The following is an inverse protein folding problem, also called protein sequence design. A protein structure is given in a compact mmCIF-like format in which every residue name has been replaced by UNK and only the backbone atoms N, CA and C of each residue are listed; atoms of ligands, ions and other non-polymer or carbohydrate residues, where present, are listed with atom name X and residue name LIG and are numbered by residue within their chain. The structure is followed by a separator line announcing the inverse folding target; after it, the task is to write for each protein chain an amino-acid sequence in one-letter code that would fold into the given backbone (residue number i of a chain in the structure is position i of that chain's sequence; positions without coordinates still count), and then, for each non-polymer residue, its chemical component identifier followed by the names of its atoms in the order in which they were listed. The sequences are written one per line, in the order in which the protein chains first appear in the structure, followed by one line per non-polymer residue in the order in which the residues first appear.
data_IF_970785712483
#
_entry.id   IF_970785712483
#
_cell.length_a   1.000
_cell.length_b   1.000
_cell.length_c   1.000
_cell.angle_alpha   90.00
_cell.angle_beta   90.00
_cell.angle_gamma   90.00
#
_symmetry.space_group_name_H-M   'P 1'
#
loop_
_entity.id
_entity.type
_entity.pdbx_description
1 polymer ?
#
# COMPACT_ATOMS: atom_id res chain seq x y z
N UNK A 1 25.65 28.56 20.56
CA UNK A 1 26.14 28.47 19.16
C UNK A 1 25.73 27.95 18.13
N UNK A 2 24.11 27.51 17.97
CA UNK A 2 23.39 28.92 17.43
C UNK A 2 22.09 28.56 17.89
N UNK A 3 21.97 29.75 18.94
CA UNK A 3 20.47 30.31 18.73
C UNK A 3 19.83 31.03 17.47
N UNK A 4 19.05 30.81 16.91
CA UNK A 4 18.27 31.90 16.08
C UNK A 4 16.68 31.28 14.98
N UNK A 5 15.74 31.77 14.99
CA UNK A 5 14.90 31.78 14.06
C UNK A 5 13.94 30.88 13.84
N UNK A 6 12.72 30.42 14.64
CA UNK A 6 11.12 30.70 14.39
C UNK A 6 10.55 31.32 15.78
N UNK A 7 10.77 32.16 15.75
CA UNK A 7 9.65 33.16 16.92
C UNK A 7 9.08 33.54 15.62
N UNK A 8 8.04 32.33 15.62
CA UNK A 8 6.50 32.77 14.96
C UNK A 8 6.09 33.70 15.08
N UNK A 9 5.94 35.21 14.38
CA UNK A 9 5.02 36.30 14.71
C UNK A 9 3.91 35.64 15.09
N UNK A 10 2.72 35.70 16.27
CA UNK A 10 1.84 36.23 16.75
C UNK A 10 1.28 37.42 16.39
N UNK A 11 0.36 37.36 15.33
CA UNK A 11 -0.28 38.38 14.65
C UNK A 11 -1.36 38.38 15.67
N UNK A 12 -1.10 39.89 16.85
CA UNK A 12 -2.36 40.08 17.62
C UNK A 12 -3.18 40.63 16.72
N UNK A 13 -4.23 39.75 16.54
CA UNK A 13 -5.50 39.86 15.81
C UNK A 13 -5.97 40.31 17.04
N UNK A 14 -6.29 42.10 16.43
CA UNK A 14 -7.09 43.03 17.74
C UNK A 14 -8.37 42.03 17.38
N UNK A 15 -9.11 42.26 18.67
CA UNK A 15 -10.25 41.67 19.76
C UNK A 15 -11.34 42.46 18.99
N UNK A 16 -11.50 42.57 17.69
CA UNK A 16 -13.00 42.60 16.86
C UNK A 16 -13.57 40.91 17.62
N UNK A 17 -14.80 41.27 17.95
CA UNK A 17 -15.75 40.48 18.75
C UNK A 17 -15.85 39.58 17.63
N UNK A 18 -15.10 38.26 17.26
CA UNK A 18 -15.09 37.14 15.99
C UNK A 18 -16.40 36.90 16.48
N UNK A 19 -17.38 37.46 15.80
CA UNK A 19 -18.70 36.05 15.53
C UNK A 19 -18.42 35.07 15.77
N UNK A 20 -18.86 33.77 16.34
CA UNK A 20 -18.73 32.60 16.08
C UNK A 20 -19.40 32.02 15.26
N UNK A 21 -18.90 30.73 14.83
CA UNK A 21 -19.17 30.13 13.34
C UNK A 21 -21.22 30.15 13.33
N UNK A 22 -21.58 29.90 14.56
CA UNK A 22 -22.87 29.71 14.57
C UNK A 22 -23.71 30.50 14.75
N UNK A 23 -23.13 32.07 15.50
CA UNK A 23 -24.35 32.99 14.98
C UNK A 23 -23.53 33.81 13.65
N UNK A 24 -23.17 33.56 13.03
CA UNK A 24 -22.62 34.24 11.75
C UNK A 24 -23.68 33.04 10.82
N UNK A 25 -23.69 31.94 11.02
CA UNK A 25 -24.58 30.73 10.35
C UNK A 25 -26.21 31.53 10.34
N UNK A 26 -26.55 31.54 11.61
CA UNK A 26 -27.81 32.27 12.04
C UNK A 26 -28.25 33.60 11.50
N UNK A 27 -26.99 34.53 11.69
CA UNK A 27 -27.39 36.02 11.12
C UNK A 27 -27.52 36.00 9.86
N UNK A 28 -27.18 34.97 8.95
CA UNK A 28 -27.05 34.52 7.40
C UNK A 28 -28.21 34.36 7.09
N UNK A 29 -29.32 33.48 8.01
CA UNK A 29 -30.30 32.81 7.91
C UNK A 29 -31.51 34.11 7.94
N UNK A 30 -31.19 34.49 9.11
CA UNK A 30 -32.23 35.71 9.35
C UNK A 30 -32.38 36.62 8.13
N UNK A 31 -30.94 36.98 7.38
CA UNK A 31 -30.74 37.72 6.17
C UNK A 31 -31.44 37.14 5.13
N UNK A 32 -31.23 36.02 5.08
CA UNK A 32 -31.89 35.32 3.59
C UNK A 32 -33.39 35.70 4.03
N UNK A 33 -33.71 35.26 4.96
CA UNK A 33 -35.43 35.81 5.42
C UNK A 33 -36.25 36.99 5.38
N UNK A 34 -35.42 37.42 5.67
CA UNK A 34 -35.44 39.41 5.25
C UNK A 34 -35.32 39.27 3.81
N UNK A 35 -34.67 39.48 3.52
CA UNK A 35 -34.39 39.61 1.66
C UNK A 35 -35.27 38.44 0.76
N UNK A 36 -35.72 37.27 1.36
CA UNK A 36 -37.12 37.12 0.73
C UNK A 36 -38.18 37.70 0.72
N UNK A 37 -38.36 38.43 1.76
CA UNK A 37 -39.60 38.70 2.69
C UNK A 37 -39.72 40.36 1.52
N UNK A 38 -38.64 41.03 1.53
CA UNK A 38 -38.40 41.94 0.53
C UNK A 38 -38.51 41.68 -0.72
N UNK A 39 -38.23 40.94 -1.31
CA UNK A 39 -38.10 40.35 -2.43
C UNK A 39 -39.52 39.82 -3.03
N UNK A 40 -40.34 39.40 -2.02
CA UNK A 40 -42.20 39.35 -2.46
C UNK A 40 -42.89 40.52 -2.66
N UNK A 41 -42.21 41.41 -1.27
CA UNK A 41 -43.08 43.04 -1.37
C UNK A 41 -42.52 43.60 -2.25
N UNK A 42 -41.49 43.27 -3.26
CA UNK A 42 -41.04 44.26 -4.50
C UNK A 42 -41.78 43.87 -5.68
N UNK A 43 -42.24 42.48 -5.49
CA UNK A 43 -42.61 41.67 -6.69
C UNK A 43 -44.24 41.92 -6.55
N UNK A 44 -44.89 41.63 -5.27
CA UNK A 44 -46.16 42.28 -5.34
C UNK A 44 -46.57 43.70 -5.71
N UNK A 45 -45.75 44.47 -5.42
CA UNK A 45 -45.64 45.99 -5.91
C UNK A 45 -45.68 46.19 -7.42
N UNK A 46 -44.33 45.52 -7.75
CA UNK A 46 -44.18 45.77 -9.28
C UNK A 46 -45.39 44.81 -10.06
N UNK A 47 -46.27 43.83 -9.68
CA UNK A 47 -47.63 43.11 -10.18
C UNK A 47 -48.84 44.33 -10.13
N UNK A 48 -48.50 44.78 -8.95
CA UNK A 48 -49.43 45.88 -8.82
C UNK A 48 -49.34 47.36 -9.98
N UNK A 49 -48.29 47.34 -10.16
CA UNK A 49 -47.48 48.97 -10.93
C UNK A 49 -47.79 47.86 -12.52
N UNK A 50 -47.47 46.65 -12.78
CA UNK A 50 -48.30 46.47 -14.05
C UNK A 50 -49.63 46.25 -14.48
N UNK A 51 -50.80 45.91 -12.96
CA UNK A 51 -51.88 46.17 -13.58
C UNK A 51 -52.44 47.44 -13.47
N UNK A 52 -51.85 48.25 -13.24
CA UNK A 52 -52.28 50.06 -13.37
C UNK A 52 -51.67 50.52 -14.57
N UNK A 53 -50.21 50.30 -15.01
CA UNK A 53 -50.18 50.73 -16.21
C UNK A 53 -50.84 49.85 -17.40
N UNK A 54 -51.54 48.85 -17.45
CA UNK A 54 -52.50 48.13 -18.40
C UNK A 54 -53.97 48.60 -18.34
N UNK A 55 -54.33 49.44 -17.35
CA UNK A 55 -55.49 49.98 -16.98
C UNK A 55 -55.30 51.82 -17.69
N UNK A 56 -54.22 52.27 -18.02
CA UNK A 56 -53.83 53.82 -18.14
C UNK A 56 -54.08 53.81 -19.55
N UNK A 57 -54.43 54.64 -20.11
CA UNK A 57 -53.85 55.26 -21.90
C UNK A 57 -52.51 55.99 -21.79
N UNK A 58 -52.30 55.75 -22.82
CA UNK A 58 -50.57 56.42 -23.29
C UNK A 58 -50.52 58.36 -22.81
N UNK A 59 -50.93 58.51 -21.60
CA UNK A 59 -50.77 59.95 -21.38
C UNK A 59 -49.53 59.84 -19.73
N UNK A 60 -48.99 61.03 -19.52
CA UNK A 60 -47.55 61.37 -18.60
C UNK A 60 -47.48 59.89 -17.28
N UNK A 61 -48.93 59.49 -16.43
CA UNK A 61 -49.10 58.79 -15.70
C UNK A 61 -48.61 57.70 -16.29
N UNK A 62 -48.84 57.44 -17.08
CA UNK A 62 -47.95 55.74 -17.81
C UNK A 62 -46.72 56.21 -18.09
N UNK A 63 -46.07 56.94 -18.56
CA UNK A 63 -44.52 56.91 -18.13
C UNK A 63 -44.00 57.03 -16.44
N UNK A 64 -44.17 57.87 -15.75
CA UNK A 64 -43.98 57.42 -14.02
C UNK A 64 -44.44 56.24 -13.61
N UNK A 65 -45.30 55.69 -14.12
CA UNK A 65 -45.79 54.08 -13.89
C UNK A 65 -44.46 53.21 -14.22
N UNK A 66 -43.97 53.56 -16.16
CA UNK A 66 -43.06 53.11 -15.90
C UNK A 66 -41.50 53.02 -15.59
N UNK A 67 -41.51 54.29 -15.07
CA UNK A 67 -40.35 54.30 -14.35
C UNK A 67 -40.08 53.81 -13.11
N UNK A 68 -41.01 53.47 -12.23
CA UNK A 68 -41.54 53.49 -11.09
C UNK A 68 -41.28 51.71 -11.01
N UNK A 69 -42.17 50.99 -12.09
CA UNK A 69 -41.47 49.30 -12.64
C UNK A 69 -40.08 49.05 -12.69
N UNK A 70 -39.70 50.01 -13.85
CA UNK A 70 -38.21 50.04 -13.79
C UNK A 70 -37.28 50.62 -12.53
N UNK A 71 -37.52 51.20 -11.61
CA UNK A 71 -37.13 51.13 -10.30
C UNK A 71 -37.11 49.99 -9.81
N UNK A 72 -38.50 49.48 -9.31
CA UNK A 72 -38.77 48.05 -8.67
C UNK A 72 -38.17 46.90 -9.40
N UNK A 73 -38.01 46.69 -10.26
CA UNK A 73 -37.15 45.67 -11.36
C UNK A 73 -35.38 45.87 -10.99
N UNK A 74 -34.78 46.82 -10.97
CA UNK A 74 -33.43 47.11 -10.48
C UNK A 74 -33.18 46.55 -9.32
N UNK A 75 -34.48 46.83 -8.28
CA UNK A 75 -34.09 46.70 -6.83
C UNK A 75 -34.24 45.06 -6.74
N UNK A 76 -35.21 44.42 -7.49
CA UNK A 76 -35.87 43.34 -7.54
C UNK A 76 -33.88 41.91 -7.70
N UNK A 77 -33.64 42.35 -9.29
CA UNK A 77 -32.18 41.96 -9.52
C UNK A 77 -31.09 42.09 -8.45
N UNK A 78 -31.29 43.44 -8.14
CA UNK A 78 -29.99 43.56 -5.95
C UNK A 78 -30.68 42.30 -5.23
N UNK A 79 -31.80 42.35 -4.70
CA UNK A 79 -31.78 41.61 -3.77
C UNK A 79 -31.78 39.79 -4.63
N UNK A 80 -32.10 39.70 -5.62
CA UNK A 80 -31.46 38.24 -6.54
C UNK A 80 -29.88 38.44 -5.64
N UNK A 81 -29.11 39.20 -6.33
CA UNK A 81 -27.78 38.59 -6.23
C UNK A 81 -27.70 39.13 -4.47
N UNK A 82 -27.91 39.68 -3.81
CA UNK A 82 -27.95 39.61 -2.47
C UNK A 82 -28.25 38.33 -1.94
N UNK A 83 -29.34 37.52 -2.14
CA UNK A 83 -29.64 36.18 -1.77
C UNK A 83 -29.08 35.25 -2.51
N UNK A 84 -28.57 34.85 -3.16
CA UNK A 84 -27.76 34.10 -4.15
C UNK A 84 -26.33 34.23 -3.06
N UNK A 85 -25.73 35.42 -3.07
CA UNK A 85 -24.31 35.62 -1.85
C UNK A 85 -24.48 35.19 -0.54
N UNK A 86 -25.84 35.45 0.04
CA UNK A 86 -25.97 34.76 1.03
C UNK A 86 -26.27 33.20 0.98
N UNK A 87 -26.79 32.93 0.39
CA UNK A 87 -27.18 31.07 0.17
C UNK A 87 -25.21 30.33 -0.49
N UNK A 88 -24.56 31.36 -1.10
CA UNK A 88 -23.39 30.88 -1.26
C UNK A 88 -22.18 30.59 0.12
N UNK A 89 -22.94 31.64 0.73
CA UNK A 89 -22.52 31.63 2.29
C UNK A 89 -22.55 30.77 3.19
N UNK A 90 -23.79 30.34 3.07
CA UNK A 90 -24.86 29.08 4.02
C UNK A 90 -24.05 27.52 3.17
N UNK A 91 -23.79 27.39 1.48
CA UNK A 91 -23.15 26.56 1.49
C UNK A 91 -21.49 26.27 1.75
N UNK A 92 -20.85 27.19 1.61
CA UNK A 92 -19.23 27.38 2.29
C UNK A 92 -19.33 26.82 3.72
N UNK A 93 -20.02 27.61 4.46
CA UNK A 93 -20.32 26.93 5.82
C UNK A 93 -20.07 25.72 6.13
N UNK A 94 -21.60 24.70 5.08
CA UNK A 94 -21.83 23.25 5.33
C UNK A 94 -20.26 22.79 4.65
N UNK A 95 -19.61 22.84 3.88
CA UNK A 95 -18.85 22.66 3.08
C UNK A 95 -17.39 22.43 4.79
N UNK A 96 -17.00 23.34 4.70
CA UNK A 96 -16.48 24.09 6.00
C UNK A 96 -16.87 22.96 7.21
N UNK A 97 -17.86 22.91 7.52
CA UNK A 97 -18.02 22.07 8.64
C UNK A 97 -17.90 20.63 8.53
N UNK A 98 -18.02 19.90 6.99
CA UNK A 98 -17.99 18.56 6.27
C UNK A 98 -16.29 18.27 6.72
N UNK A 99 -15.64 19.01 6.02
CA UNK A 99 -13.97 19.32 5.79
C UNK A 99 -13.31 19.03 7.22
N UNK A 100 -14.01 20.37 8.37
CA UNK A 100 -13.53 20.12 9.94
C UNK A 100 -13.98 18.67 10.42
N UNK A 101 -15.20 17.88 9.75
CA UNK A 101 -15.20 16.54 10.77
C UNK A 101 -14.51 15.57 10.37
N UNK A 102 -14.20 15.38 8.81
CA UNK A 102 -13.47 14.40 7.98
C UNK A 102 -12.01 15.07 8.66
N UNK A 103 -11.32 15.89 8.91
CA UNK A 103 -10.40 16.54 9.59
C UNK A 103 -9.85 15.58 10.87
N UNK A 104 -11.17 16.03 11.72
CA UNK A 104 -11.11 15.14 12.99
C UNK A 104 -11.28 13.41 13.25
N UNK A 105 -11.80 13.10 12.01
CA UNK A 105 -11.82 11.89 12.07
C UNK A 105 -10.38 10.69 11.61
N UNK A 106 -9.81 12.10 10.60
CA UNK A 106 -8.72 11.11 10.40
C UNK A 106 -7.68 11.63 11.52
N UNK A 107 -7.66 12.53 12.03
CA UNK A 107 -6.78 12.61 13.23
C UNK A 107 -7.23 12.05 14.54
N UNK A 108 -8.33 11.55 14.83
CA UNK A 108 -8.28 10.38 15.85
C UNK A 108 -7.93 8.79 15.02
N UNK A 109 -8.15 8.85 13.62
CA UNK A 109 -7.19 7.52 13.22
C UNK A 109 -6.21 7.61 13.45
N UNK A 110 -5.34 8.37 13.18
CA UNK A 110 -3.81 8.91 13.23
C UNK A 110 -3.40 8.41 14.68
N UNK A 111 -4.26 9.08 15.92
CA UNK A 111 -3.69 8.59 16.92
C UNK A 111 -4.03 6.83 17.49
N UNK A 112 -5.13 6.33 16.62
CA UNK A 112 -5.30 5.05 16.88
C UNK A 112 -4.02 4.48 16.21
N UNK A 113 -3.72 4.61 15.24
CA UNK A 113 -2.85 3.99 14.57
C UNK A 113 -1.08 4.18 15.14
N UNK A 114 -0.76 5.64 15.34
CA UNK A 114 0.30 6.00 15.99
C UNK A 114 0.63 4.91 17.70
N UNK A 115 -0.91 4.38 18.16
CA UNK A 115 -1.38 3.68 19.58
C UNK A 115 -0.33 2.23 18.83
N UNK A 116 -1.68 1.42 17.63
CA UNK A 116 -1.13 0.31 17.54
C UNK A 116 0.20 0.09 17.27
N UNK A 117 0.78 0.88 16.32
CA UNK A 117 2.41 1.02 16.26
C UNK A 117 3.12 0.99 17.37
N UNK A 118 3.04 1.42 18.98
CA UNK A 118 3.39 1.72 19.74
C UNK A 118 3.48 0.52 20.45
N UNK A 119 2.28 0.16 20.22
CA UNK A 119 1.80 -1.77 21.15
C UNK A 119 2.55 -2.45 20.31
N UNK A 120 2.52 -2.59 18.93
CA UNK A 120 3.34 -3.70 18.36
C UNK A 120 4.93 -3.45 18.39
N UNK A 121 5.53 -2.39 18.84
CA UNK A 121 6.83 -2.01 19.09
C UNK A 121 7.07 -2.71 20.09
N UNK A 122 6.49 -2.81 21.32
CA UNK A 122 6.84 -3.21 22.71
C UNK A 122 6.44 -4.23 22.73
N UNK A 123 5.52 -5.00 21.75
CA UNK A 123 5.02 -6.09 21.41
C UNK A 123 6.47 -7.52 21.41
N UNK A 124 7.08 -6.39 19.42
CA UNK A 124 8.54 -6.86 19.19
C UNK A 124 9.17 -7.27 20.21
N UNK A 125 9.46 -5.91 20.95
CA UNK A 125 11.00 -5.77 22.03
C UNK A 125 10.12 -7.12 23.03
N UNK A 126 9.46 -7.26 24.05
CA UNK A 126 9.15 -8.47 24.70
C UNK A 126 9.60 -10.02 24.27
N UNK A 127 9.24 -10.40 22.18
CA UNK A 127 9.41 -11.06 22.02
C UNK A 127 10.91 -11.91 21.47
N UNK A 128 11.38 -10.47 21.39
CA UNK A 128 12.71 -10.74 21.09
C UNK A 128 13.75 -10.73 22.32
N UNK A 129 13.12 -10.48 23.48
CA UNK A 129 13.61 -10.28 24.82
C UNK A 129 13.65 -12.11 25.01
N UNK A 130 12.28 -12.52 24.59
CA UNK A 130 11.98 -14.03 25.10
C UNK A 130 13.04 -14.66 24.49
N UNK A 131 12.99 -14.16 22.82
CA UNK A 131 14.03 -15.50 22.37
C UNK A 131 15.68 -15.06 22.74
N UNK A 132 16.01 -14.07 23.41
CA UNK A 132 17.19 -13.79 23.91
C UNK A 132 17.15 -14.95 25.15
N UNK A 133 16.62 -14.94 25.92
CA UNK A 133 16.69 -15.61 27.02
C UNK A 133 16.80 -16.80 26.83
N UNK A 134 15.76 -17.32 26.19
CA UNK A 134 15.59 -18.79 25.46
C UNK A 134 16.98 -19.30 24.95
N UNK A 135 17.47 -18.63 24.36
CA UNK A 135 19.27 -18.47 23.39
C UNK A 135 20.46 -18.97 24.50
N UNK A 136 20.10 -17.47 25.06
CA UNK A 136 21.08 -17.94 26.25
C UNK A 136 20.68 -19.13 27.37
N UNK A 137 19.82 -19.88 27.36
CA UNK A 137 19.46 -21.34 27.82
C UNK A 137 19.41 -22.35 27.02
N UNK A 138 20.01 -21.88 25.90
CA UNK A 138 20.44 -23.01 24.75
C UNK A 138 21.73 -23.21 24.94
N UNK A 139 22.24 -22.09 25.27
CA UNK A 139 23.71 -22.03 25.56
C UNK A 139 24.54 -22.83 26.61
N UNK A 140 23.74 -22.25 27.56
CA UNK A 140 24.11 -22.96 28.87
C UNK A 140 23.76 -24.46 28.80
N UNK A 141 23.02 -24.71 28.58
CA UNK A 141 22.63 -26.33 28.36
C UNK A 141 23.43 -27.13 27.34
N UNK A 142 24.19 -26.51 26.48
CA UNK A 142 25.00 -27.01 24.93
C UNK A 142 26.60 -27.25 25.71
N UNK A 143 27.06 -25.98 26.51
CA UNK A 143 28.45 -26.19 27.40
C UNK A 143 27.94 -27.39 28.58
N UNK A 144 26.87 -27.52 29.49
CA UNK A 144 26.62 -28.11 30.34
C UNK A 144 26.76 -30.34 29.58
N UNK A 145 25.90 -29.73 28.56
CA UNK A 145 25.90 -31.18 27.71
C UNK A 145 27.78 -31.73 27.23
N UNK A 146 28.33 -30.69 26.85
CA UNK A 146 29.58 -30.68 26.75
C UNK A 146 30.43 -30.94 27.43
N UNK A 147 30.31 -30.51 29.00
CA UNK A 147 30.61 -30.88 30.20
C UNK A 147 30.50 -32.16 30.55
N UNK A 148 29.38 -32.68 30.61
CA UNK A 148 29.01 -34.25 30.70
C UNK A 148 29.77 -35.25 29.21
N UNK A 149 29.79 -34.77 28.55
CA UNK A 149 30.17 -35.28 27.83
C UNK A 149 31.65 -35.57 27.74
N UNK A 150 32.37 -34.42 28.43
CA UNK A 150 33.80 -34.23 28.43
C UNK A 150 34.16 -35.66 30.26
N UNK A 151 33.22 -36.04 31.25
CA UNK A 151 33.28 -35.95 32.28
C UNK A 151 32.97 -38.16 31.71
N UNK A 152 32.22 -38.09 30.51
CA UNK A 152 31.84 -39.49 30.35
C UNK A 152 33.16 -39.90 29.37
N UNK A 153 33.66 -39.41 28.54
CA UNK A 153 34.93 -39.70 28.41
C UNK A 153 36.46 -40.07 29.25
N UNK A 154 35.91 -39.27 30.02
CA UNK A 154 37.47 -39.28 31.30
C UNK A 154 37.31 -40.83 31.66
N UNK A 155 35.71 -41.36 32.14
CA UNK A 155 35.46 -42.28 33.23
C UNK A 155 35.51 -43.18 32.05
N UNK A 156 35.65 -43.38 30.61
CA UNK A 156 35.73 -44.34 29.90
C UNK A 156 37.27 -44.55 29.90
N UNK A 157 38.15 -43.88 29.91
CA UNK A 157 39.90 -44.05 30.68
C UNK A 157 39.88 -44.25 31.77
N UNK A 158 39.51 -44.18 32.66
CA UNK A 158 39.69 -44.52 33.91
C UNK A 158 38.86 -46.40 34.21
N UNK A 159 37.91 -46.67 33.41
CA UNK A 159 37.50 -47.82 33.22
C UNK A 159 38.48 -49.09 32.71
N UNK A 160 39.29 -48.15 31.85
CA UNK A 160 40.57 -48.78 31.00
C UNK A 160 42.02 -49.02 32.01
N UNK A 161 41.88 -48.30 32.97
CA UNK A 161 42.86 -48.34 33.71
C UNK A 161 43.21 -48.82 34.67
N UNK A 162 42.09 -49.68 35.42
CA UNK A 162 41.95 -50.35 36.60
C UNK A 162 42.39 -52.44 35.75
N UNK A 163 43.93 -52.55 35.87
CA UNK A 163 43.81 -53.92 36.20
C UNK A 163 42.54 -55.01 36.74
N UNK A 164 42.05 -55.31 36.42
CA UNK A 164 41.12 -56.17 37.11
C UNK A 164 41.56 -58.16 36.22
N UNK A 165 42.46 -58.82 37.08
CA UNK A 165 42.88 -60.32 37.08
C UNK A 165 41.63 -60.62 37.15
N UNK A 166 40.79 -61.78 35.98
CA UNK A 166 40.70 -62.77 35.89
C UNK A 166 38.95 -63.46 35.31
N UNK A 167 39.38 -64.54 34.34
CA UNK A 167 38.62 -65.54 34.43
C UNK A 167 37.68 -65.19 33.65
N UNK A 168 37.21 -66.22 32.21
CA UNK A 168 36.60 -67.48 31.59
C UNK A 168 35.59 -67.53 32.21
N UNK A 169 34.57 -67.66 31.02
CA UNK A 169 33.05 -68.71 30.90
C UNK A 169 32.18 -68.05 29.82
N UNK A 170 32.33 -68.09 28.29
CA UNK A 170 31.02 -69.34 27.90
C UNK A 170 29.86 -69.15 28.05
N UNK A 171 29.16 -69.01 27.11
CA UNK A 171 28.16 -69.22 26.56
C UNK A 171 27.95 -68.53 25.04
N UNK A 172 27.94 -70.02 24.03
CA UNK A 172 27.33 -69.65 22.98
C UNK A 172 25.95 -68.97 22.26
N UNK A 173 25.62 -68.03 21.34
CA UNK A 173 24.49 -68.41 20.45
C UNK A 173 25.01 -67.90 19.37
N UNK A 174 25.52 -68.43 17.92
CA UNK A 174 25.31 -68.37 16.81
C UNK A 174 23.87 -69.00 16.35
N UNK A 175 23.57 -68.38 15.13
CA UNK A 175 24.28 -67.81 13.95
C UNK A 175 23.12 -66.86 13.47
N UNK A 176 24.12 -66.18 12.71
CA UNK A 176 23.14 -66.49 10.85
C UNK A 176 24.05 -65.20 10.05
N UNK A 177 24.76 -65.84 8.79
CA UNK A 177 25.48 -64.71 7.75
C UNK A 177 25.53 -63.13 7.80
N UNK A 178 26.62 -62.43 7.28
CA UNK A 178 27.07 -62.65 5.96
C UNK A 178 28.62 -62.45 5.71
N UNK A 179 28.91 -63.39 4.91
CA UNK A 179 30.58 -63.26 4.44
C UNK A 179 31.12 -62.53 3.16
N UNK A 180 31.13 -61.03 3.41
CA UNK A 180 31.90 -60.14 2.86
C UNK A 180 32.43 -59.18 2.49
N UNK A 181 33.85 -59.31 2.85
CA UNK A 181 34.39 -57.81 3.08
C UNK A 181 34.11 -56.86 1.82
N UNK A 182 34.62 -55.61 1.93
CA UNK A 182 35.07 -54.99 1.46
C UNK A 182 34.94 -53.07 2.09
N UNK A 183 36.60 -53.00 2.05
CA UNK A 183 37.34 -51.70 2.31
C UNK A 183 36.80 -50.53 1.61
N UNK A 184 36.87 -49.46 1.72
CA UNK A 184 36.63 -47.88 1.16
C UNK A 184 36.15 -47.06 1.31
N UNK A 185 35.96 -46.13 1.80
CA UNK A 185 35.68 -44.63 1.13
C UNK A 185 34.59 -43.98 1.32
N UNK A 186 34.22 -42.79 1.67
CA UNK A 186 33.35 -41.45 1.73
C UNK A 186 33.07 -40.68 0.24
N UNK A 187 32.73 -39.64 0.32
CA UNK A 187 31.12 -39.25 0.93
C UNK A 187 30.11 -39.36 -0.02
N UNK A 188 28.56 -39.09 0.78
CA UNK A 188 28.07 -37.53 0.40
C UNK A 188 26.68 -37.95 0.03
N UNK A 189 25.69 -37.93 0.68
CA UNK A 189 24.32 -37.49 0.36
C UNK A 189 23.22 -37.53 1.53
N UNK A 190 22.46 -36.74 2.51
CA UNK A 190 21.97 -35.39 1.63
C UNK A 190 20.63 -36.01 3.20
N UNK A 191 20.24 -34.97 3.71
CA UNK A 191 19.36 -35.55 4.46
C UNK A 191 18.06 -34.39 4.32
N UNK A 192 16.87 -34.51 3.78
CA UNK A 192 16.00 -33.85 3.32
C UNK A 192 15.23 -33.40 3.92
N UNK A 193 14.83 -32.12 4.36
CA UNK A 193 13.95 -31.34 4.88
C UNK A 193 12.68 -30.44 3.80
N UNK A 194 11.56 -30.96 4.76
CA UNK A 194 10.17 -31.01 3.91
C UNK A 194 10.21 -28.88 4.35
N UNK A 195 10.17 -28.12 3.09
CA UNK A 195 9.37 -26.85 3.33
C UNK A 195 8.70 -26.72 2.14
N UNK A 196 7.07 -25.87 2.41
CA UNK A 196 6.60 -25.51 1.38
C UNK A 196 6.22 -25.80 -0.51
N UNK A 197 5.91 -26.48 -0.81
CA UNK A 197 5.01 -26.39 -2.00
C UNK A 197 4.44 -25.14 -2.27
N UNK A 198 4.73 -24.13 -2.01
CA UNK A 198 4.38 -23.48 -2.55
C UNK A 198 5.51 -22.24 -3.30
N UNK A 199 6.50 -22.23 -3.34
CA UNK A 199 8.21 -22.00 -3.78
C UNK A 199 8.25 -22.14 -5.01
N UNK A 200 8.15 -23.47 -5.42
CA UNK A 200 8.43 -24.17 -6.30
C UNK A 200 7.99 -24.01 -7.90
N UNK A 201 6.84 -23.31 -7.97
CA UNK A 201 6.14 -22.84 -9.00
C UNK A 201 6.66 -21.91 -10.15
N UNK A 202 7.49 -21.07 -9.29
CA UNK A 202 8.04 -19.78 -10.07
C UNK A 202 9.59 -20.07 -10.33
N UNK A 203 10.21 -21.18 -10.77
CA UNK A 203 11.14 -21.85 -11.36
C UNK A 203 11.13 -22.21 -12.39
N UNK A 204 10.07 -22.71 -13.18
CA UNK A 204 9.54 -23.26 -14.78
C UNK A 204 9.42 -22.37 -15.69
N UNK A 205 10.61 -21.66 -15.69
CA UNK A 205 10.40 -20.81 -17.11
C UNK A 205 11.67 -19.58 -17.10
N UNK A 206 12.95 -19.88 -17.16
CA UNK A 206 13.41 -18.71 -18.75
C UNK A 206 13.91 -17.35 -17.48
N UNK A 207 13.82 -17.10 -16.38
CA UNK A 207 13.84 -15.85 -15.83
C UNK A 207 15.39 -15.78 -15.32
N UNK A 208 16.04 -15.50 -15.58
CA UNK A 208 17.34 -14.89 -15.06
C UNK A 208 16.86 -13.78 -14.19
N UNK A 209 16.91 -13.64 -13.15
CA UNK A 209 16.71 -12.45 -12.18
C UNK A 209 18.24 -12.03 -11.82
N UNK A 210 18.41 -10.62 -12.51
CA UNK A 210 20.15 -10.69 -12.27
C UNK A 210 20.32 -10.43 -10.69
N UNK A 211 21.74 -10.46 -10.49
CA UNK A 211 22.26 -10.84 -8.92
C UNK A 211 21.99 -10.34 -8.26
N UNK A 212 22.21 -8.37 -8.90
CA UNK A 212 22.39 -7.13 -7.99
C UNK A 212 20.23 -7.23 -7.55
N UNK A 213 19.29 -7.43 -8.11
CA UNK A 213 18.00 -7.52 -8.09
C UNK A 213 17.40 -8.75 -7.28
N UNK A 214 18.37 -9.87 -6.97
CA UNK A 214 17.88 -11.00 -6.44
C UNK A 214 17.86 -10.90 -5.14
N UNK A 215 18.52 -10.03 -4.37
CA UNK A 215 18.48 -9.97 -2.72
C UNK A 215 16.74 -8.93 -2.16
N UNK A 216 17.12 -7.53 -3.27
CA UNK A 216 15.62 -7.21 -3.08
C UNK A 216 14.58 -7.90 -3.58
N UNK A 217 14.51 -8.54 -4.96
CA UNK A 217 13.12 -9.43 -5.25
C UNK A 217 12.90 -10.14 -4.23
N UNK A 218 13.65 -11.25 -3.34
CA UNK A 218 13.70 -12.24 -2.36
C UNK A 218 12.86 -11.01 -1.13
N UNK A 219 12.92 -9.90 -1.04
CA UNK A 219 12.80 -9.08 0.18
C UNK A 219 11.19 -8.52 -0.42
N UNK A 220 11.21 -8.05 -1.18
CA UNK A 220 9.65 -7.66 -1.77
C UNK A 220 8.71 -8.84 -1.73
N UNK A 221 9.33 -10.43 -1.97
CA UNK A 221 8.34 -11.27 -1.85
C UNK A 221 7.89 -11.97 -0.45
N UNK A 222 9.12 -11.40 0.59
CA UNK A 222 8.86 -11.76 1.82
C UNK A 222 8.37 -10.81 2.08
N UNK A 223 8.10 -9.63 2.06
CA UNK A 223 7.00 -8.41 2.26
C UNK A 223 5.74 -8.55 1.95
N UNK A 224 5.80 -9.04 0.34
CA UNK A 224 4.66 -8.90 0.34
C UNK A 224 3.40 -10.04 0.86
N UNK A 225 4.06 -11.44 1.00
CA UNK A 225 3.68 -12.81 2.05
C UNK A 225 3.42 -12.25 3.51
N UNK A 226 4.00 -11.56 4.05
CA UNK A 226 3.51 -10.84 5.25
C UNK A 226 2.21 -9.52 5.13
N UNK A 227 1.84 -9.61 4.16
CA UNK A 227 0.55 -8.39 3.83
C UNK A 227 1.47 -7.11 3.91
N UNK A 228 2.98 -6.87 3.81
CA UNK A 228 3.26 -5.57 4.24
C UNK A 228 3.57 -4.28 3.43
N UNK A 229 2.11 -4.20 2.35
CA UNK A 229 2.72 -3.75 0.99
C UNK A 229 2.60 -2.53 1.05
N UNK A 230 2.76 -1.25 2.42
CA UNK A 230 3.53 -0.55 2.55
C UNK A 230 4.65 -0.42 2.53
N UNK A 231 5.71 -1.50 2.21
CA UNK A 231 6.71 -1.47 2.50
C UNK A 231 7.35 -1.86 1.06
N UNK A 232 6.70 -2.91 0.55
CA UNK A 232 7.03 -3.75 -0.42
C UNK A 232 7.22 -2.52 -1.66
N UNK A 233 5.82 -1.82 -1.77
CA UNK A 233 5.40 -1.18 -2.54
C UNK A 233 6.57 -0.07 -3.05
N UNK A 234 7.16 1.16 -2.23
CA UNK A 234 7.51 1.87 -2.17
C UNK A 234 9.39 1.17 -2.21
N UNK A 235 9.61 0.21 -1.90
CA UNK A 235 10.89 -0.35 -2.18
C UNK A 235 11.19 -0.88 -3.30
N UNK A 236 10.05 -1.06 -4.06
CA UNK A 236 10.30 -1.38 -5.76
C UNK A 236 10.04 -0.28 -6.22
N UNK A 237 9.68 0.83 -5.94
CA UNK A 237 9.31 2.65 -6.48
C UNK A 237 10.84 2.96 -6.93
N UNK A 238 11.41 2.62 -5.13
CA UNK A 238 12.76 3.49 -5.06
C UNK A 238 13.80 2.91 -6.03
N UNK A 239 14.10 1.44 -6.10
CA UNK A 239 14.79 0.69 -6.74
C UNK A 239 14.47 0.88 -8.18
N UNK A 240 13.00 1.11 -8.63
CA UNK A 240 13.19 1.35 -9.95
C UNK A 240 13.37 3.03 -10.34
N UNK A 241 13.59 3.60 -9.67
CA UNK A 241 13.85 5.04 -9.86
C UNK A 241 15.43 5.20 -10.03
N UNK A 242 16.04 4.50 -8.94
CA UNK A 242 17.54 4.08 -9.23
C UNK A 242 17.86 3.52 -10.12
N UNK A 243 17.39 2.50 -10.62
CA UNK A 243 17.41 2.01 -11.81
C UNK A 243 17.46 2.40 -13.52
N UNK A 244 16.31 3.41 -13.59
CA UNK A 244 15.98 3.95 -14.42
C UNK A 244 17.17 5.51 -14.07
N UNK A 245 17.70 5.87 -13.30
CA UNK A 245 18.85 6.40 -13.51
C UNK A 245 20.48 6.13 -13.95
N UNK A 246 20.33 5.27 -13.34
CA UNK A 246 21.80 4.25 -13.52
C UNK A 246 21.67 3.85 -14.77
N UNK A 247 20.75 2.99 -15.49
CA UNK A 247 20.82 2.35 -17.18
C UNK A 247 19.81 2.75 -18.13
N UNK A 248 18.62 3.71 -17.31
CA UNK A 248 17.86 4.14 -18.32
C UNK A 248 16.11 3.33 -18.27
N UNK A 249 15.40 3.91 -19.03
CA UNK A 249 14.32 3.36 -19.15
C UNK A 249 13.89 1.81 -19.38
N UNK A 250 14.56 1.82 -20.70
CA UNK A 250 14.73 0.80 -21.42
C UNK A 250 15.65 -0.21 -21.15
N UNK A 251 16.35 -0.59 -20.02
CA UNK A 251 17.17 -1.56 -19.73
C UNK A 251 16.45 -2.88 -19.06
N UNK A 252 16.68 -4.25 -19.54
CA UNK A 252 16.29 -5.58 -19.25
C UNK A 252 15.82 -5.56 -17.18
N UNK A 253 16.78 -4.84 -16.41
CA UNK A 253 16.74 -4.46 -15.16
C UNK A 253 15.17 -4.07 -14.99
N UNK A 254 15.33 -2.63 -15.61
CA UNK A 254 14.17 -2.10 -15.36
C UNK A 254 12.48 -2.94 -15.59
N UNK A 255 13.06 -3.53 -16.47
CA UNK A 255 11.60 -4.51 -17.22
C UNK A 255 11.32 -5.35 -15.90
N UNK A 256 12.31 -6.32 -15.16
CA UNK A 256 12.74 -7.37 -14.50
C UNK A 256 11.54 -6.81 -12.99
N UNK A 257 12.09 -5.62 -12.67
CA UNK A 257 11.58 -4.47 -11.21
C UNK A 257 10.23 -4.69 -11.89
N UNK A 258 9.78 -3.62 -12.95
CA UNK A 258 8.28 -2.94 -13.05
C UNK A 258 7.20 -4.80 -13.08
N UNK A 259 8.20 -5.84 -13.55
CA UNK A 259 7.36 -7.29 -13.53
C UNK A 259 6.92 -7.46 -11.94
N UNK A 260 8.24 -7.27 -11.31
CA UNK A 260 7.99 -8.04 -9.59
C UNK A 260 6.44 -6.46 -9.26
N UNK A 261 7.09 -5.40 -9.23
CA UNK A 261 6.08 -4.35 -8.59
C UNK A 261 4.38 -4.60 -9.04
N UNK A 262 4.43 -5.25 -10.57
CA UNK A 262 3.45 -5.51 -10.88
C UNK A 262 2.59 -6.74 -10.03
N UNK A 263 3.69 -7.86 -9.86
CA UNK A 263 3.16 -9.10 -9.06
C UNK A 263 2.53 -8.56 -7.69
N UNK A 264 3.43 -7.54 -7.07
CA UNK A 264 2.83 -7.23 -5.61
C UNK A 264 1.21 -6.31 -6.07
N UNK A 265 1.02 -5.70 -6.82
CA UNK A 265 -0.03 -5.28 -7.37
C UNK A 265 -1.34 -5.99 -7.46
N UNK A 266 -1.30 -6.93 -8.41
CA UNK A 266 -1.70 -8.22 -8.27
C UNK A 266 -2.52 -8.91 -7.04
N UNK A 267 -1.00 -8.74 -6.09
CA UNK A 267 -1.37 -9.81 -4.20
C UNK A 267 -2.53 -8.54 -3.60
N UNK A 268 -2.41 -7.39 -4.51
CA UNK A 268 -3.25 -5.92 -3.35
C UNK A 268 -4.82 -6.38 -4.43
N UNK A 269 -4.96 -6.96 -5.57
CA UNK A 269 -5.87 -6.61 -6.01
C UNK A 269 -6.09 -5.35 -6.99
N UNK A 270 -4.65 -5.05 -7.16
CA UNK A 270 -4.77 -3.98 -8.15
C UNK A 270 -4.51 -4.21 -9.44
N UNK A 271 -6.05 -5.24 -10.16
CA UNK A 271 -5.58 -5.29 -11.44
C UNK A 271 -4.85 -4.46 -12.85
N UNK A 272 -5.97 -3.15 -12.51
CA UNK A 272 -5.58 -2.26 -13.42
C UNK A 272 -4.33 -1.73 -13.63
N UNK A 273 -3.55 -1.40 -11.93
CA UNK A 273 -1.97 -1.34 -12.33
C UNK A 273 -1.12 -1.77 -12.79
N UNK A 274 -1.32 -3.11 -12.31
CA UNK A 274 -0.64 -4.37 -12.37
C UNK A 274 -0.13 -4.76 -14.26
N UNK A 275 -1.61 -4.62 -14.85
CA UNK A 275 -1.54 -4.47 -16.47
C UNK A 275 -0.95 -3.27 -16.93
N UNK A 276 -1.05 -2.53 -16.48
CA UNK A 276 -0.20 -1.66 -16.98
C UNK A 276 1.47 -1.43 -16.87
N UNK A 277 1.67 -1.89 -15.87
CA UNK A 277 3.18 -2.46 -15.45
C UNK A 277 3.73 -3.30 -16.42
N UNK A 278 2.76 -4.41 -16.72
CA UNK A 278 3.34 -6.04 -17.01
C UNK A 278 3.24 -5.26 -18.68
N UNK A 279 2.35 -4.11 -18.97
CA UNK A 279 2.09 -3.81 -20.47
C UNK A 279 3.69 -3.36 -21.05
N UNK A 280 3.95 -2.31 -19.49
CA UNK A 280 5.24 -1.37 -20.14
C UNK A 280 6.77 -2.27 -19.99
N UNK A 281 7.00 -3.51 -18.61
CA UNK A 281 7.68 -4.48 -18.96
C UNK A 281 7.92 -5.03 -20.29
N UNK A 282 6.74 -5.50 -20.98
CA UNK A 282 6.64 -6.17 -22.37
C UNK A 282 7.64 -5.67 -23.34
N UNK A 283 6.94 -4.21 -23.18
CA UNK A 283 7.32 -3.40 -24.71
C UNK A 283 9.04 -3.14 -24.46
N UNK A 284 9.63 -2.92 -23.51
CA UNK A 284 10.99 -2.90 -22.96
C UNK A 284 11.75 -4.15 -23.13
N UNK A 285 11.26 -5.29 -23.10
CA UNK A 285 11.67 -6.76 -23.07
C UNK A 285 11.82 -6.81 -24.53
N UNK A 286 10.64 -6.49 -25.32
CA UNK A 286 10.36 -6.56 -26.69
C UNK A 286 11.48 -5.75 -27.39
N UNK A 287 12.09 -4.98 -27.01
CA UNK A 287 12.91 -3.67 -27.65
C UNK A 287 14.49 -4.22 -27.69
N UNK A 288 14.53 -4.80 -26.15
CA UNK A 288 15.96 -5.10 -25.41
C UNK A 288 16.53 -6.19 -26.28
N UNK A 289 15.37 -7.51 -26.18
CA UNK A 289 15.45 -8.91 -26.09
C UNK A 289 15.17 -9.26 -27.64
N UNK A 290 13.92 -8.63 -27.89
CA UNK A 290 13.71 -9.33 -29.27
C UNK A 290 12.11 -9.79 -29.08
N UNK A 291 11.30 -10.01 -30.36
CA UNK A 291 9.97 -10.66 -29.88
C UNK A 291 9.93 -12.12 -29.50
N UNK A 292 10.81 -12.86 -29.68
CA UNK A 292 10.98 -14.06 -29.92
C UNK A 292 11.65 -14.39 -28.55
N UNK A 293 12.00 -13.65 -27.49
CA UNK A 293 12.79 -14.25 -26.17
C UNK A 293 11.87 -14.51 -25.39
N UNK A 294 11.93 -15.79 -24.58
CA UNK A 294 11.76 -16.66 -23.36
C UNK A 294 11.14 -15.38 -22.19
N UNK A 295 11.73 -14.59 -21.72
CA UNK A 295 11.82 -13.32 -21.51
C UNK A 295 9.93 -12.66 -21.42
N UNK A 296 9.83 -12.49 -22.58
CA UNK A 296 8.68 -12.05 -23.35
C UNK A 296 7.52 -12.47 -23.26
N UNK A 297 8.07 -14.23 -23.58
CA UNK A 297 6.78 -15.01 -23.82
C UNK A 297 6.49 -15.18 -21.84
N UNK A 298 7.69 -15.34 -21.33
CA UNK A 298 6.98 -14.99 -19.58
C UNK A 298 6.43 -13.68 -19.71
N UNK A 299 6.60 -12.48 -19.82
CA UNK A 299 5.95 -11.26 -19.34
C UNK A 299 4.31 -11.42 -20.08
N UNK A 300 4.06 -12.26 -21.33
CA UNK A 300 2.73 -12.33 -22.02
C UNK A 300 2.23 -13.21 -21.07
N UNK A 301 2.51 -14.49 -20.46
CA UNK A 301 2.02 -14.82 -19.60
C UNK A 301 1.20 -14.84 -18.51
N UNK A 302 2.27 -14.37 -17.51
CA UNK A 302 1.78 -13.16 -16.18
C UNK A 302 0.54 -12.20 -16.83
N UNK A 303 0.90 -11.22 -17.76
CA UNK A 303 -0.50 -10.61 -18.57
C UNK A 303 -1.58 -11.31 -18.59
N UNK A 304 -1.27 -12.88 -19.08
CA UNK A 304 -2.56 -13.58 -19.50
C UNK A 304 -3.32 -14.14 -17.92
N UNK A 305 -2.58 -15.11 -17.08
CA UNK A 305 -2.90 -15.07 -15.98
C UNK A 305 -4.24 -13.76 -14.89
N UNK A 306 -3.50 -12.58 -15.30
CA UNK A 306 -4.08 -11.23 -15.11
C UNK A 306 -5.45 -10.96 -15.33
N UNK A 307 -5.47 -11.20 -16.84
CA UNK A 307 -6.94 -11.31 -17.43
C UNK A 307 -7.70 -12.36 -17.02
N UNK A 308 -7.14 -13.51 -17.05
CA UNK A 308 -7.99 -14.62 -16.49
C UNK A 308 -8.35 -14.58 -15.38
N UNK A 309 -7.86 -14.17 -14.15
CA UNK A 309 -7.83 -13.68 -12.71
C UNK A 309 -8.98 -12.39 -12.63
N UNK A 310 -9.51 -11.82 -13.51
CA UNK A 310 -10.35 -10.63 -13.99
C UNK A 310 -11.54 -11.22 -14.79
N UNK A 311 -11.67 -12.40 -15.48
CA UNK A 311 -12.83 -12.97 -16.13
C UNK A 311 -12.26 -12.42 -17.77
N UNK A 312 -11.85 -11.94 -17.99
CA UNK A 312 -11.15 -11.73 -19.73
C UNK A 312 -10.68 -12.68 -19.97
N UNK A 313 -11.52 -13.76 -20.42
CA UNK A 313 -10.64 -14.85 -21.07
C UNK A 313 -10.56 -14.56 -22.58
N UNK A 314 -11.41 -13.63 -23.31
CA UNK A 314 -11.19 -13.40 -24.61
C UNK A 314 -9.71 -12.70 -24.68
N UNK A 315 -9.33 -11.85 -23.74
CA UNK A 315 -8.51 -11.13 -23.50
C UNK A 315 -7.03 -11.79 -23.58
N UNK A 316 -7.35 -13.06 -22.42
CA UNK A 316 -6.15 -13.93 -21.87
C UNK A 316 -5.71 -14.55 -23.26
N UNK A 317 -6.58 -15.02 -24.31
CA UNK A 317 -6.16 -16.15 -24.86
C UNK A 317 -5.15 -15.68 -26.19
N UNK A 318 -5.05 -14.79 -26.56
CA UNK A 318 -3.86 -14.29 -27.65
C UNK A 318 -2.77 -14.38 -27.01
N UNK A 319 -2.72 -13.53 -25.56
CA UNK A 319 -1.50 -14.00 -25.46
C UNK A 319 -1.39 -14.92 -24.65
N UNK A 320 -1.78 -16.13 -24.58
CA UNK A 320 -1.53 -17.58 -24.26
C UNK A 320 -1.05 -17.75 -25.20
N UNK A 321 -1.19 -17.51 -26.57
CA UNK A 321 -1.34 -18.33 -27.59
C UNK A 321 0.25 -17.54 -28.31
N UNK A 322 0.34 -16.80 -28.23
CA UNK A 322 1.76 -15.90 -28.43
C UNK A 322 3.05 -16.28 -27.80
N UNK A 323 2.58 -16.59 -26.56
CA UNK A 323 3.60 -17.10 -25.62
C UNK A 323 3.91 -18.44 -26.04
N UNK A 324 2.58 -19.37 -26.27
CA UNK A 324 2.87 -20.65 -26.56
C UNK A 324 4.14 -21.11 -28.12
N UNK A 325 4.21 -20.26 -28.65
CA UNK A 325 4.47 -19.95 -30.20
C UNK A 325 6.10 -19.06 -29.78
N UNK A 326 6.11 -18.87 -29.27
CA UNK A 326 7.41 -18.41 -28.42
C UNK A 326 8.16 -19.15 -28.26
N UNK A 327 7.36 -19.92 -26.89
CA UNK A 327 8.42 -21.69 -26.02
C UNK A 327 8.23 -22.91 -27.53
N UNK A 328 7.34 -22.42 -28.48
CA UNK A 328 7.80 -23.91 -29.67
C UNK A 328 8.60 -23.51 -30.38
N UNK A 329 9.29 -22.57 -30.26
CA UNK A 329 10.37 -21.94 -31.53
C UNK A 329 11.72 -21.85 -30.40
N UNK A 330 11.71 -21.85 -29.25
CA UNK A 330 13.09 -21.62 -28.61
C UNK A 330 13.34 -23.14 -28.09
#
# INVERSE_FOLDING_TARGET
MYDNMSTMVYIKEDKLEKLTQDEIISKTKQVIQGLEALKNEHNSILQSLLETLKCLKKDDESNLVEEKSNMIRKSLEMLELGLSEAQVMMALSNHLNAVESEKQKLRAQVRRLCQENQWLRDELANTQQKLQKSEQSVAQLEEEKKHLEFMNQLKKYDDDISPSEDKDTDSTKEPLDDLFPNDEDDPGQGIQQQHSSAAAAAQQGGYEIPARLRTLHNLVIQYASQGRYEVAVPLCKQALEDLEKTSGHDHPDVATMLNILALVYRDQNKYKDAANLLNDALAIREKTLGKDHPAVAATLNNLAVLYGKRGKYKEAEPLCKRALEIREKV
#
